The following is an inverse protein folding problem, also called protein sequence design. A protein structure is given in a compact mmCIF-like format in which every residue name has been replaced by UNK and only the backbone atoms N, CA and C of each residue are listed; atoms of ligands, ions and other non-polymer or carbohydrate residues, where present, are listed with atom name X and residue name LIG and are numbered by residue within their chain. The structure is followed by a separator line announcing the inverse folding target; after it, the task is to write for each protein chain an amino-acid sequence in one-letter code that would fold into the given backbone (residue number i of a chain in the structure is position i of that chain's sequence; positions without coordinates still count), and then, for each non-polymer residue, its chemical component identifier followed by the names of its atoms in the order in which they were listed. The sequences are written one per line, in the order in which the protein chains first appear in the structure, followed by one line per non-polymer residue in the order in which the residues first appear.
data_IF_546551368033
#
_entry.id   IF_546551368033
#
_cell.length_a   1.000
_cell.length_b   1.000
_cell.length_c   1.000
_cell.angle_alpha   90.00
_cell.angle_beta   90.00
_cell.angle_gamma   90.00
#
_symmetry.space_group_name_H-M   'P 1'
#
loop_
_entity.id
_entity.type
_entity.pdbx_description
1 polymer ?
#
# COMPACT_ATOMS: atom_id res chain seq x y z
N UNK A 1 0.64 -48.27 -17.49
CA UNK A 1 1.39 -47.15 -16.99
C UNK A 1 1.32 -45.96 -17.29
N UNK A 2 0.70 -45.28 -18.20
CA UNK A 2 0.37 -44.34 -19.27
C UNK A 2 -1.11 -43.42 -18.84
N UNK A 3 -2.07 -44.62 -18.67
CA UNK A 3 -3.52 -44.53 -18.12
C UNK A 3 -3.26 -44.13 -16.41
N UNK A 4 -2.62 -44.60 -15.76
CA UNK A 4 -2.84 -44.05 -14.48
C UNK A 4 -2.04 -42.89 -14.08
N UNK A 5 -0.59 -41.92 -14.76
CA UNK A 5 -0.36 -41.14 -14.59
C UNK A 5 -1.37 -39.92 -15.44
N UNK A 6 -1.92 -40.30 -16.48
CA UNK A 6 -3.13 -39.66 -17.43
C UNK A 6 -4.41 -39.02 -15.90
N UNK A 7 -4.34 -39.83 -15.11
CA UNK A 7 -5.42 -40.15 -14.32
C UNK A 7 -5.03 -39.13 -13.31
N UNK A 8 -3.72 -39.36 -12.77
CA UNK A 8 -2.96 -38.20 -11.80
C UNK A 8 -3.03 -37.54 -12.63
N UNK A 9 -2.87 -36.90 -13.28
CA UNK A 9 -2.90 -35.41 -13.56
C UNK A 9 -3.96 -34.69 -13.78
N UNK A 10 -5.27 -35.81 -14.55
CA UNK A 10 -6.35 -35.08 -14.35
C UNK A 10 -7.00 -34.60 -13.06
N UNK A 11 -6.76 -35.54 -11.99
CA UNK A 11 -7.14 -35.11 -10.74
C UNK A 11 -6.63 -33.77 -10.18
N UNK A 12 -4.99 -34.16 -10.45
CA UNK A 12 -4.58 -32.83 -9.96
C UNK A 12 -5.41 -31.47 -10.60
N UNK A 13 -4.87 -31.67 -11.81
CA UNK A 13 -5.79 -29.94 -12.26
C UNK A 13 -7.16 -30.05 -12.00
N UNK A 14 -8.22 -30.85 -11.89
CA UNK A 14 -9.91 -30.91 -10.84
C UNK A 14 -9.43 -29.77 -9.44
N UNK A 15 -8.48 -30.54 -8.96
CA UNK A 15 -8.44 -30.17 -7.53
C UNK A 15 -8.12 -28.91 -7.37
N UNK A 16 -6.84 -28.34 -8.80
CA UNK A 16 -6.42 -27.36 -8.83
C UNK A 16 -7.69 -25.67 -9.27
N UNK A 17 -8.71 -26.23 -9.99
CA UNK A 17 -9.74 -25.67 -9.96
C UNK A 17 -10.79 -25.38 -9.01
N UNK A 18 -10.86 -26.33 -8.32
CA UNK A 18 -11.70 -26.33 -7.55
C UNK A 18 -11.22 -25.60 -6.46
N UNK A 19 -9.91 -25.46 -6.03
CA UNK A 19 -9.12 -24.45 -5.34
C UNK A 19 -9.26 -23.19 -5.56
N UNK A 20 -9.13 -22.76 -6.67
CA UNK A 20 -9.04 -21.93 -7.31
C UNK A 20 -10.86 -21.29 -7.45
N UNK A 21 -11.53 -21.48 -7.61
CA UNK A 21 -13.06 -21.37 -7.39
C UNK A 21 -13.71 -20.99 -6.41
N UNK A 22 -12.80 -21.82 -5.58
CA UNK A 22 -13.30 -22.00 -3.93
C UNK A 22 -12.82 -20.93 -3.08
N UNK A 23 -11.18 -19.98 -3.64
CA UNK A 23 -10.82 -19.14 -3.21
C UNK A 23 -11.78 -17.99 -3.68
N UNK A 24 -12.14 -17.49 -5.47
CA UNK A 24 -12.61 -16.54 -5.88
C UNK A 24 -14.07 -16.49 -5.17
N UNK A 25 -14.77 -17.43 -4.02
CA UNK A 25 -15.99 -17.60 -3.62
C UNK A 25 -15.79 -16.98 -2.10
N UNK A 26 -14.63 -16.67 -1.58
CA UNK A 26 -14.68 -16.51 -0.15
C UNK A 26 -14.73 -15.14 0.05
N UNK A 27 -15.60 -14.55 0.95
CA UNK A 27 -15.93 -13.36 1.57
C UNK A 27 -14.98 -12.28 1.59
N UNK A 28 -15.13 -10.60 0.48
CA UNK A 28 -14.22 -10.05 1.26
C UNK A 28 -14.11 -9.40 1.67
N UNK A 29 -13.31 -8.98 2.54
CA UNK A 29 -13.32 -8.82 4.15
C UNK A 29 -12.54 -7.47 3.60
N UNK A 30 -12.94 -6.07 4.23
CA UNK A 30 -12.84 -4.67 3.85
C UNK A 30 -12.46 -4.21 5.52
N UNK A 31 -11.37 -3.61 5.59
CA UNK A 31 -10.64 -3.23 6.82
C UNK A 31 -10.44 -1.32 6.06
N UNK A 32 -10.71 -0.15 6.86
CA UNK A 32 -10.34 0.83 6.99
C UNK A 32 -8.96 1.21 7.70
N UNK A 33 -7.84 2.46 7.71
CA UNK A 33 -7.28 2.46 8.78
C UNK A 33 -6.68 4.06 8.51
N UNK A 34 -6.84 4.72 9.57
CA UNK A 34 -6.35 6.53 9.44
C UNK A 34 -4.89 6.79 9.96
N UNK A 35 -4.47 7.85 9.19
CA UNK A 35 -3.40 8.19 9.32
C UNK A 35 -3.74 9.78 10.35
N UNK A 36 -3.05 10.43 11.19
CA UNK A 36 -2.78 11.48 11.36
C UNK A 36 -3.61 12.12 10.89
N UNK A 37 -4.30 12.98 11.10
CA UNK A 37 -4.35 14.51 10.66
C UNK A 37 -3.61 15.27 9.90
N UNK A 38 -4.11 15.79 9.22
CA UNK A 38 -3.18 17.04 8.49
C UNK A 38 -4.07 17.87 8.58
N UNK A 39 -3.37 19.48 8.14
CA UNK A 39 -4.24 20.60 7.65
C UNK A 39 -3.45 21.34 6.23
N UNK A 40 -4.47 21.76 5.62
CA UNK A 40 -4.36 22.27 4.23
C UNK A 40 -5.30 23.74 4.19
N UNK A 41 -4.20 24.79 3.60
CA UNK A 41 -5.18 25.96 3.19
C UNK A 41 -5.29 25.71 1.64
N UNK A 42 -6.00 26.38 0.95
CA UNK A 42 -6.58 27.19 -0.21
C UNK A 42 -5.37 27.23 -0.92
N UNK A 43 -4.80 26.18 -2.21
CA UNK A 43 -3.74 26.32 -3.13
C UNK A 43 -2.39 25.81 -2.17
N UNK A 44 -2.06 25.37 -1.12
CA UNK A 44 -1.20 24.41 -0.49
C UNK A 44 -0.91 23.54 -0.99
N UNK A 45 0.13 22.85 -0.95
CA UNK A 45 0.72 21.46 -0.94
C UNK A 45 0.87 20.66 0.24
N UNK A 46 0.76 19.30 0.69
CA UNK A 46 0.88 18.51 1.77
C UNK A 46 1.76 17.84 1.30
N UNK A 47 3.47 17.84 1.86
CA UNK A 47 3.51 16.03 1.84
C UNK A 47 4.53 15.72 3.21
N UNK A 48 3.27 14.57 3.67
CA UNK A 48 3.50 14.26 4.96
C UNK A 48 4.35 12.99 5.28
N UNK A 49 5.06 12.80 6.01
CA UNK A 49 4.97 11.43 6.25
C UNK A 49 5.42 10.41 7.67
N UNK A 50 3.69 9.83 7.91
CA UNK A 50 2.94 9.37 8.98
C UNK A 50 3.70 7.91 8.93
N UNK A 51 4.66 8.25 10.27
CA UNK A 51 5.46 6.90 10.62
C UNK A 51 4.71 6.06 11.84
N UNK A 52 4.61 4.86 11.86
CA UNK A 52 4.17 3.99 12.49
C UNK A 52 2.30 3.70 12.57
N UNK A 53 2.26 3.84 10.93
CA UNK A 53 0.73 3.93 11.01
C UNK A 53 0.25 2.38 10.83
N UNK A 54 -0.88 1.97 11.40
CA UNK A 54 -1.59 0.30 11.66
C UNK A 54 -1.76 0.22 10.44
N UNK A 55 -1.10 -1.40 10.18
CA UNK A 55 -1.21 -1.97 8.96
C UNK A 55 -1.73 -3.63 9.30
N UNK A 56 -2.85 -4.49 8.78
CA UNK A 56 -2.77 -5.60 9.06
C UNK A 56 -1.49 -6.63 9.40
N UNK A 57 -1.87 -7.90 10.33
CA UNK A 57 -0.77 -8.44 10.24
C UNK A 57 -1.06 -9.68 9.93
N UNK A 58 -0.10 -10.87 9.45
CA UNK A 58 -0.60 -12.13 9.43
C UNK A 58 -0.47 -12.39 7.84
N UNK A 59 -1.25 -13.69 7.37
CA UNK A 59 -1.16 -13.94 6.29
C UNK A 59 -2.32 -13.31 5.21
N UNK A 60 -2.01 -12.14 4.50
CA UNK A 60 -2.88 -11.54 3.79
C UNK A 60 -2.73 -12.10 2.14
N UNK A 61 -4.25 -12.06 1.55
CA UNK A 61 -4.03 -12.24 0.11
C UNK A 61 -5.00 -10.92 -0.05
N UNK A 62 -4.08 -9.94 -0.59
CA UNK A 62 -4.63 -8.62 -1.32
C UNK A 62 -5.31 -8.61 -2.60
N UNK A 63 -5.88 -8.35 -2.31
CA UNK A 63 -6.97 -8.10 -3.97
C UNK A 63 -7.56 -6.58 -4.16
N UNK A 64 -7.10 -5.61 -3.43
CA UNK A 64 -7.43 -4.03 -3.31
C UNK A 64 -7.11 -2.86 -2.80
N UNK A 65 -6.40 -1.93 -3.21
CA UNK A 65 -6.03 -0.94 -2.15
C UNK A 65 -6.61 0.78 -2.57
N UNK A 66 -7.15 0.90 -1.69
CA UNK A 66 -7.42 2.60 -1.72
C UNK A 66 -7.34 3.33 -0.66
N UNK A 67 -7.21 4.66 -1.74
CA UNK A 67 -6.68 5.77 -0.26
C UNK A 67 -8.07 7.37 -0.72
N UNK A 68 -8.34 7.52 0.10
CA UNK A 68 -9.71 8.96 0.20
C UNK A 68 -8.68 9.53 0.96
N UNK A 69 -9.60 11.08 0.63
CA UNK A 69 -9.13 11.78 2.11
C UNK A 69 -10.71 12.18 2.29
N UNK A 70 -10.57 11.84 3.61
CA UNK A 70 -11.67 12.19 4.89
C UNK A 70 -11.70 13.52 5.50
N UNK A 71 -12.53 14.29 5.81
CA UNK A 71 -12.88 15.19 6.93
C UNK A 71 -13.07 14.60 8.27
N UNK A 72 -13.46 15.05 9.33
CA UNK A 72 -13.56 15.03 10.79
C UNK A 72 -14.69 14.21 10.99
N UNK A 73 -15.45 14.13 9.86
CA UNK A 73 -16.90 13.18 10.27
C UNK A 73 -16.76 11.89 9.23
N UNK A 74 -15.84 11.57 9.14
CA UNK A 74 -15.75 10.41 8.15
C UNK A 74 -15.81 10.80 6.59
N UNK A 75 -16.38 11.90 5.97
CA UNK A 75 -16.81 11.87 4.60
C UNK A 75 -15.63 11.91 3.63
N UNK A 76 -15.57 11.49 2.98
CA UNK A 76 -14.31 12.15 1.61
C UNK A 76 -14.78 12.94 1.16
N UNK A 77 -13.53 13.89 1.14
CA UNK A 77 -13.46 14.85 0.60
C UNK A 77 -13.35 14.94 -0.85
N UNK A 78 -13.89 15.62 -2.01
CA UNK A 78 -14.24 15.28 -3.31
C UNK A 78 -12.45 15.70 -3.80
N UNK A 79 -11.94 14.86 -4.90
CA UNK A 79 -11.07 15.12 -5.47
C UNK A 79 -10.60 16.72 -5.90
N UNK A 80 -11.89 17.01 -6.34
CA UNK A 80 -11.57 18.20 -7.08
C UNK A 80 -11.27 19.39 -6.25
N UNK A 81 -11.51 19.01 -4.85
CA UNK A 81 -11.24 20.01 -3.48
C UNK A 81 -10.03 19.70 -2.77
N UNK A 82 -9.52 18.61 -2.94
CA UNK A 82 -8.49 18.10 -2.32
C UNK A 82 -8.01 16.73 -3.55
N UNK A 83 -6.98 17.07 -3.90
CA UNK A 83 -6.18 16.40 -5.10
C UNK A 83 -5.03 15.16 -4.31
N UNK A 84 -5.43 14.19 -4.44
CA UNK A 84 -3.99 13.05 -3.80
C UNK A 84 -3.36 12.43 -4.58
N UNK A 85 -2.26 13.31 -4.85
CA UNK A 85 -1.59 13.02 -5.72
C UNK A 85 -0.80 11.84 -5.92
N UNK A 86 -0.41 11.38 -4.98
CA UNK A 86 0.30 9.73 -4.62
C UNK A 86 0.30 9.85 -3.02
N UNK A 87 -0.15 8.61 -2.32
CA UNK A 87 -0.84 7.85 -1.32
C UNK A 87 -0.27 6.69 -1.49
N UNK A 88 1.18 6.39 -1.32
CA UNK A 88 1.53 5.00 -0.92
C UNK A 88 1.99 4.63 0.54
N UNK A 89 1.87 3.05 0.77
CA UNK A 89 2.10 2.49 2.15
C UNK A 89 3.83 1.96 1.70
N UNK A 90 4.87 2.09 2.96
CA UNK A 90 6.06 1.69 2.51
C UNK A 90 6.33 0.52 4.10
N UNK A 91 6.74 -0.34 3.81
CA UNK A 91 7.63 -1.38 5.26
C UNK A 91 9.07 -0.40 5.67
N UNK A 92 8.96 -0.75 7.29
CA UNK A 92 10.12 -0.46 6.79
C UNK A 92 10.54 -0.82 8.52
N UNK A 93 11.72 -1.44 8.64
CA UNK A 93 12.51 -1.81 9.71
C UNK A 93 13.38 -0.69 9.97
N UNK A 94 12.80 -0.36 11.72
CA UNK A 94 13.89 0.16 12.90
C UNK A 94 14.63 0.03 13.79
N UNK A 95 15.94 0.04 14.24
CA UNK A 95 16.85 -0.19 15.22
C UNK A 95 15.62 0.43 16.51
N UNK A 96 15.75 -0.79 17.44
CA UNK A 96 14.91 -0.22 18.62
C UNK A 96 15.59 0.92 19.07
N UNK A 97 16.75 1.18 19.40
CA UNK A 97 17.65 2.41 19.74
C UNK A 97 18.06 3.44 18.81
N UNK A 98 16.81 3.71 17.79
CA UNK A 98 17.13 4.59 16.61
C UNK A 98 15.96 5.78 16.81
N UNK A 99 16.38 6.91 17.02
CA UNK A 99 14.98 7.98 16.78
C UNK A 99 15.00 8.46 15.30
N UNK A 100 13.58 8.31 14.39
CA UNK A 100 13.78 8.65 13.35
C UNK A 100 14.12 10.49 13.44
N UNK A 101 14.97 11.12 12.17
CA UNK A 101 15.00 12.70 12.73
C UNK A 101 13.47 13.26 11.95
N UNK A 102 13.51 14.79 11.90
CA UNK A 102 12.46 15.24 11.81
C UNK A 102 12.80 15.15 10.16
N UNK A 103 11.81 14.41 9.08
CA UNK A 103 12.12 14.75 7.72
C UNK A 103 11.41 15.51 7.70
N UNK A 104 11.83 16.88 6.95
CA UNK A 104 11.16 17.76 6.08
C UNK A 104 10.92 18.04 4.83
N UNK A 105 12.06 16.72 3.40
CA UNK A 105 11.87 16.78 2.56
C UNK A 105 12.44 15.23 1.97
N UNK A 106 12.38 15.22 0.30
CA UNK A 106 12.71 14.04 0.41
C UNK A 106 14.81 13.48 0.72
N UNK A 107 15.17 14.99 0.62
CA UNK A 107 16.54 14.94 0.87
C UNK A 107 17.05 14.52 2.26
N UNK A 108 15.82 14.65 3.27
CA UNK A 108 16.52 13.99 4.49
C UNK A 108 15.76 13.06 5.60
N UNK A 109 14.93 12.28 4.32
CA UNK A 109 14.86 10.71 4.54
C UNK A 109 15.50 10.01 5.43
N UNK A 110 14.75 9.29 6.54
CA UNK A 110 15.89 8.55 6.99
C UNK A 110 16.74 6.72 6.40
N UNK A 111 17.56 6.95 6.54
CA UNK A 111 18.16 5.29 5.39
C UNK A 111 19.55 5.57 6.35
N UNK A 112 19.74 3.81 6.68
CA UNK A 112 21.14 3.01 6.50
C UNK A 112 20.96 2.31 7.91
N UNK A 113 21.68 2.24 8.89
CA UNK A 113 22.36 1.10 9.96
C UNK A 113 21.27 1.16 11.05
N UNK A 114 20.11 2.60 10.93
CA UNK A 114 19.05 2.44 11.97
C UNK A 114 17.66 2.07 11.18
N UNK A 115 17.48 2.67 9.87
CA UNK A 115 16.48 2.82 8.93
C UNK A 115 16.18 1.93 8.12
N UNK A 116 15.90 0.99 7.76
CA UNK A 116 15.45 0.22 6.18
C UNK A 116 14.32 0.08 6.01
N UNK A 117 14.15 0.87 4.90
CA UNK A 117 13.03 0.40 3.96
C UNK A 117 12.88 -0.62 3.24
N UNK A 118 11.94 -1.00 3.32
CA UNK A 118 11.08 -2.67 2.53
C UNK A 118 10.24 -2.37 1.95
N UNK A 119 10.37 -3.27 0.08
CA UNK A 119 9.20 -3.06 -0.53
C UNK A 119 8.73 -3.95 -0.10
N UNK A 120 7.42 -4.14 -1.08
CA UNK A 120 6.39 -5.48 -1.33
C UNK A 120 6.97 -6.80 -1.74
N UNK A 121 6.80 -7.50 -1.41
CA UNK A 121 6.99 -9.19 -1.97
C UNK A 121 6.92 -9.40 -3.12
N UNK A 122 7.44 -10.61 -4.18
CA UNK A 122 6.74 -10.25 -5.69
C UNK A 122 8.44 -10.88 -6.41
N UNK A 123 8.05 -10.38 -7.73
CA UNK A 123 9.27 -11.56 -8.82
C UNK A 123 10.65 -10.17 -8.14
N UNK A 124 9.77 -8.94 -8.67
CA UNK A 124 11.11 -7.81 -8.38
C UNK A 124 11.88 -7.58 -6.98
N UNK A 125 12.58 -8.59 -6.42
CA UNK A 125 13.22 -8.34 -5.17
C UNK A 125 14.77 -7.69 -4.85
N UNK A 126 15.66 -6.86 -3.99
CA UNK A 126 16.02 -5.72 -3.97
C UNK A 126 16.06 -4.94 -4.48
N UNK A 127 16.98 -3.83 -4.71
CA UNK A 127 16.88 -2.44 -5.38
C UNK A 127 16.22 -2.60 -6.53
N UNK A 128 15.75 -3.59 -7.43
CA UNK A 128 15.28 -3.54 -9.14
C UNK A 128 13.59 -3.50 -8.85
N UNK A 129 13.12 -2.05 -9.67
CA UNK A 129 11.61 -2.19 -9.77
C UNK A 129 11.07 -1.80 -8.69
N UNK A 130 11.50 -1.49 -7.52
CA UNK A 130 10.10 -1.48 -6.23
C UNK A 130 8.63 -1.32 -6.05
N UNK A 131 8.11 -2.01 -5.39
CA UNK A 131 6.94 -1.92 -5.98
C UNK A 131 6.63 -1.91 -4.19
N UNK A 132 5.37 -0.50 -3.98
CA UNK A 132 4.98 -0.33 -2.71
C UNK A 132 3.28 -0.34 -2.74
N UNK A 133 2.52 -0.67 -1.53
CA UNK A 133 0.82 -0.67 -1.81
C UNK A 133 0.70 0.82 -1.91
N UNK A 134 -0.33 0.99 -2.73
CA UNK A 134 -0.50 2.48 -3.45
C UNK A 134 0.20 3.18 -4.43
N UNK A 135 0.79 2.58 -4.56
CA UNK A 135 1.91 2.62 -5.81
C UNK A 135 1.40 2.92 -7.13
N UNK A 136 0.19 4.23 -7.32
CA UNK A 136 -0.17 4.59 -8.54
C UNK A 136 -1.25 5.47 -8.39
N UNK A 137 -1.09 6.48 -10.13
CA UNK A 137 -1.61 7.76 -9.93
C UNK A 137 -3.37 7.97 -9.40
N UNK A 138 -3.83 8.65 -8.61
CA UNK A 138 -5.02 8.96 -8.55
C UNK A 138 -5.90 7.82 -7.67
N UNK A 139 -5.61 7.82 -6.54
CA UNK A 139 -6.38 6.45 -5.86
C UNK A 139 -8.10 6.61 -5.04
N UNK A 140 -8.21 8.23 -4.96
CA UNK A 140 -9.79 8.15 -4.54
C UNK A 140 -10.39 7.92 -5.71
N UNK A 141 -11.46 7.30 -5.37
CA UNK A 141 -12.57 6.65 -6.38
C UNK A 141 -11.97 5.82 -6.90
N UNK A 142 -10.71 5.15 -7.69
CA UNK A 142 -10.07 4.24 -8.52
C UNK A 142 -9.43 3.42 -7.74
N UNK A 143 -9.97 2.26 -6.91
CA UNK A 143 -8.79 1.13 -6.31
C UNK A 143 -7.76 0.84 -7.30
N UNK A 144 -6.68 0.25 -6.93
CA UNK A 144 -5.54 -0.44 -7.57
C UNK A 144 -6.38 -2.17 -7.42
N UNK A 145 -6.64 -2.13 -8.33
CA UNK A 145 -6.86 -3.93 -8.29
C UNK A 145 -5.47 -4.61 -8.63
N UNK A 146 -5.45 -5.86 -7.91
CA UNK A 146 -4.50 -6.43 -8.15
C UNK A 146 -4.95 -8.28 -8.95
N UNK A 147 -4.51 -8.18 -9.97
CA UNK A 147 -5.12 -9.39 -10.68
C UNK A 147 -5.69 -11.11 -10.76
N UNK A 148 -4.64 -11.19 -9.49
CA UNK A 148 -4.84 -12.67 -8.85
C UNK A 148 -4.53 -12.10 -6.87
N UNK A 149 -4.72 -13.17 -6.30
CA UNK A 149 -4.66 -12.72 -4.70
C UNK A 149 -3.33 -12.83 -4.79
N UNK A 150 -2.48 -11.63 -4.40
CA UNK A 150 -1.30 -11.07 -4.23
C UNK A 150 -1.11 -11.41 -2.68
N UNK A 151 -0.41 -12.72 -2.48
CA UNK A 151 -0.18 -13.15 -0.94
C UNK A 151 0.93 -12.57 -0.41
N UNK A 152 0.94 -12.23 0.85
CA UNK A 152 1.80 -11.77 1.36
C UNK A 152 1.78 -12.11 3.35
N UNK A 153 2.81 -12.52 3.70
CA UNK A 153 3.43 -12.09 5.10
C UNK A 153 3.79 -11.21 5.71
N UNK A 154 2.92 -10.64 7.09
CA UNK A 154 3.01 -9.61 7.50
C UNK A 154 3.49 -9.96 8.63
N UNK A 155 4.51 -9.05 9.79
CA UNK A 155 4.72 -9.39 11.02
C UNK A 155 5.62 -10.26 11.20
N UNK A 156 6.01 -11.37 10.50
CA UNK A 156 6.99 -12.53 10.28
C UNK A 156 8.46 -12.32 10.30
N UNK A 157 8.89 -12.48 11.91
CA UNK A 157 10.19 -12.26 12.61
C UNK A 157 11.14 -12.38 11.46
N UNK A 158 11.25 -13.73 11.19
CA UNK A 158 12.72 -14.18 10.28
C UNK A 158 12.94 -13.33 9.43
N UNK A 159 12.57 -12.48 8.86
CA UNK A 159 13.00 -11.60 7.80
C UNK A 159 13.20 -9.97 8.49
N UNK A 160 13.28 -10.18 9.73
CA UNK A 160 13.54 -8.89 10.93
C UNK A 160 15.24 -9.14 11.01
N UNK A 161 15.65 -7.78 10.85
CA UNK A 161 17.11 -8.36 11.89
C UNK A 161 17.14 -8.32 13.28
N UNK A 162 17.82 -8.71 13.87
CA UNK A 162 17.78 -8.62 15.47
C UNK A 162 18.22 -7.09 15.93
N UNK A 163 17.35 -6.98 16.37
CA UNK A 163 17.57 -5.41 17.56
C UNK A 163 16.17 -4.80 16.53
N UNK A 164 15.48 -4.85 15.24
CA UNK A 164 14.72 -3.93 14.55
C UNK A 164 13.78 -4.29 15.42
N UNK A 165 12.60 -3.40 14.67
CA UNK A 165 10.92 -3.82 14.87
C UNK A 165 10.19 -3.88 13.09
N UNK A 166 9.54 -4.30 12.90
CA UNK A 166 8.61 -3.82 11.31
C UNK A 166 7.62 -3.14 11.74
N UNK A 167 7.59 -1.93 10.96
CA UNK A 167 6.72 -0.89 10.88
C UNK A 167 6.43 -0.30 9.43
N UNK A 168 5.27 0.76 9.76
CA UNK A 168 4.75 1.04 8.11
C UNK A 168 4.39 2.40 8.38
N UNK A 169 5.05 2.99 7.13
CA UNK A 169 4.98 4.72 6.94
C UNK A 169 3.87 4.77 5.65
N UNK A 170 3.09 6.13 5.78
CA UNK A 170 2.07 6.18 4.81
C UNK A 170 3.02 7.28 4.39
N UNK A 171 3.17 7.31 3.35
CA UNK A 171 3.23 8.68 2.51
C UNK A 171 2.19 9.75 1.96
N UNK A 172 1.74 10.67 2.28
CA UNK A 172 0.74 11.79 1.44
C UNK A 172 1.55 12.87 0.52
N UNK A 173 1.04 12.96 -0.79
CA UNK A 173 1.60 13.62 -1.19
C UNK A 173 -0.09 14.36 -1.90
N UNK A 174 -0.40 15.38 -1.63
CA UNK A 174 -1.95 15.94 -1.29
C UNK A 174 -1.89 17.46 -1.74
N UNK A 175 -2.45 17.92 -2.89
CA UNK A 175 -2.83 19.30 -2.61
C UNK A 175 -4.10 19.69 -2.67
N UNK A 176 -4.59 21.24 -2.24
CA UNK A 176 -5.36 21.87 -1.79
C UNK A 176 -5.90 23.09 -3.39
N UNK A 177 -7.04 22.31 -4.13
CA UNK A 177 -7.26 22.83 -4.95
C UNK A 177 -8.42 23.94 -4.71
N UNK A 178 -9.23 23.92 -3.42
CA UNK A 178 -10.36 25.08 -2.90
C UNK A 178 -9.69 26.40 -3.42
N UNK A 179 -10.89 27.91 -4.44
CA UNK A 179 -10.26 28.42 -4.51
C UNK A 179 -9.54 28.52 -6.29
N UNK A 180 -9.31 27.60 -6.63
CA UNK A 180 -8.85 27.14 -7.94
C UNK A 180 -10.10 28.08 -8.98
N UNK A 181 -9.03 29.02 -9.90
CA UNK A 181 -9.93 29.52 -11.02
C UNK A 181 -10.72 28.75 -11.69
N UNK A 182 -9.69 27.44 -11.86
CA UNK A 182 -9.48 26.72 -13.22
C UNK A 182 -9.79 25.15 -12.20
N UNK A 183 -10.95 24.59 -12.38
CA UNK A 183 -11.21 23.10 -11.48
C UNK A 183 -11.00 22.18 -12.99
N UNK A 184 -9.53 21.68 -12.66
CA UNK A 184 -9.38 20.98 -13.65
C UNK A 184 -9.99 19.83 -13.96
N UNK A 185 -10.52 19.01 -14.74
CA UNK A 185 -10.66 17.81 -15.25
C UNK A 185 -10.17 17.51 -16.23
N UNK A 186 -8.85 17.00 -15.68
CA UNK A 186 -7.42 16.51 -16.05
C UNK A 186 -8.14 15.21 -17.05
N UNK A 187 -7.40 14.63 -17.81
CA UNK A 187 -7.63 13.58 -18.37
C UNK A 187 -5.69 13.53 -18.65
N UNK A 188 -5.54 12.05 -17.59
CA UNK A 188 -4.10 11.51 -18.14
C UNK A 188 -4.34 10.44 -19.20
N UNK A 189 -3.88 11.03 -20.12
CA UNK A 189 -3.74 9.85 -21.07
C UNK A 189 -2.59 9.16 -21.31
N UNK A 190 -2.74 8.08 -20.50
CA UNK A 190 -1.13 7.47 -21.05
C UNK A 190 -0.97 6.68 -22.32
#
# INVERSE_FOLDING_TARGET
MAAAAASSLLLALLLSLATAQAWEALPLQKRAFYSPSFSMAPGSVAFDYFYDVEFPRGHLALKSFRADVVDADDNVIPYHEVYLHHSYIVRYYQARNYSIPPVLDIETLPYGDGFIYRRNHGICQGDLLGQYFGLGTEMQSTPTAVPDPYGIEIGNPAPIPHGFDEKWLLVVHAIDTRGAVDRWVGVLSI
#
